data_IF_100375715245
#
_entry.id   IF_100375715245
#
_cell.length_a   1.000
_cell.length_b   1.000
_cell.length_c   1.000
_cell.angle_alpha   90.00
_cell.angle_beta   90.00
_cell.angle_gamma   90.00
#
_symmetry.space_group_name_H-M   'P 1'
#
loop_
_entity.id
_entity.type
_entity.pdbx_description
1 polymer ?
#
# COMPACT_ATOMS: atom_id res chain seq x y z
N UNK A 1 2.10 5.87 -14.23
CA UNK A 1 3.07 5.02 -12.92
C UNK A 1 2.42 5.26 -11.26
N UNK A 2 2.22 3.86 -10.66
CA UNK A 2 1.58 4.04 -9.80
C UNK A 2 1.77 4.48 -8.39
N UNK A 3 3.32 4.87 -8.34
CA UNK A 3 3.80 5.82 -7.67
C UNK A 3 3.74 6.90 -7.58
N UNK A 4 3.97 7.48 -8.69
CA UNK A 4 3.63 8.71 -9.04
C UNK A 4 2.34 9.46 -8.93
N UNK A 5 1.12 8.25 -9.04
CA UNK A 5 0.07 8.96 -9.05
C UNK A 5 -0.54 9.15 -7.38
N UNK A 6 0.24 8.07 -6.25
CA UNK A 6 0.28 8.08 -5.01
C UNK A 6 0.75 9.02 -4.60
N UNK A 7 2.06 9.71 -4.90
CA UNK A 7 2.96 10.81 -4.55
C UNK A 7 1.54 12.01 -4.89
N UNK A 8 1.41 12.40 -5.48
CA UNK A 8 0.10 13.13 -6.40
C UNK A 8 -1.01 13.28 -4.94
N UNK A 9 -1.32 11.95 -4.74
CA UNK A 9 -2.44 11.90 -3.57
C UNK A 9 -2.11 12.00 -2.20
N UNK A 10 -1.25 11.91 -1.91
CA UNK A 10 -0.36 12.45 -0.40
C UNK A 10 -0.55 13.66 -0.43
N UNK A 11 0.13 14.17 -1.32
CA UNK A 11 0.04 15.95 -1.34
C UNK A 11 -1.28 16.69 -1.06
N UNK A 12 -2.21 15.55 -0.95
CA UNK A 12 -3.73 16.28 -1.16
C UNK A 12 -4.38 15.58 -0.19
N UNK A 13 -4.36 14.48 0.86
CA UNK A 13 -4.42 13.79 1.45
C UNK A 13 -3.57 12.92 2.27
N UNK A 14 -3.34 13.65 3.43
CA UNK A 14 -1.44 12.45 3.73
C UNK A 14 -1.97 11.49 4.83
N UNK A 15 -3.03 10.99 4.79
CA UNK A 15 -3.50 10.14 5.93
C UNK A 15 -3.74 8.90 4.58
N UNK A 16 -3.74 9.54 3.21
CA UNK A 16 -3.91 8.07 2.27
C UNK A 16 -3.13 7.13 2.36
N UNK A 17 -4.31 6.03 2.58
CA UNK A 17 -3.60 4.36 2.63
C UNK A 17 -3.84 3.69 1.34
N UNK A 18 -3.09 2.78 1.22
CA UNK A 18 -2.48 1.98 0.00
C UNK A 18 -1.83 0.98 -0.29
N UNK A 19 -2.51 0.20 -0.97
CA UNK A 19 -1.96 -1.16 -1.17
C UNK A 19 -1.12 -1.19 -2.38
N UNK A 20 0.00 -1.90 -2.66
CA UNK A 20 0.97 -2.21 -3.72
C UNK A 20 0.80 -3.23 -4.83
N UNK A 21 0.52 -3.12 -6.05
CA UNK A 21 -0.12 -4.30 -6.39
C UNK A 21 1.07 -4.20 -8.14
N UNK A 22 1.43 -5.16 -8.31
CA UNK A 22 2.48 -5.58 -9.02
C UNK A 22 3.00 -6.89 -9.49
N UNK A 23 3.52 -7.16 -10.32
CA UNK A 23 3.71 -8.52 -11.22
C UNK A 23 5.37 -9.00 -11.03
N UNK A 24 5.45 -9.71 -11.83
CA UNK A 24 6.85 -10.80 -12.07
C UNK A 24 8.25 -9.91 -12.08
N UNK A 25 7.83 -8.45 -12.74
CA UNK A 25 9.17 -8.43 -13.51
C UNK A 25 9.74 -6.12 -12.67
N UNK A 26 9.43 -6.32 -11.31
CA UNK A 26 8.87 -4.73 -10.81
C UNK A 26 9.68 -5.14 -9.54
N UNK A 27 10.89 -5.36 -9.21
CA UNK A 27 11.36 -6.23 -8.09
C UNK A 27 12.30 -4.81 -7.71
N UNK A 28 12.82 -4.03 -8.41
CA UNK A 28 13.35 -2.64 -8.35
C UNK A 28 12.63 -1.59 -7.59
N UNK A 29 11.53 -1.73 -7.76
CA UNK A 29 10.12 -0.56 -7.59
C UNK A 29 9.60 -0.82 -6.29
N UNK A 30 9.19 -2.38 -6.48
CA UNK A 30 8.60 -2.61 -5.04
C UNK A 30 9.29 -1.88 -3.94
N UNK A 31 10.72 -2.37 -3.99
CA UNK A 31 11.59 -1.78 -2.68
C UNK A 31 11.10 -0.28 -2.40
N UNK A 32 11.46 0.46 -3.39
CA UNK A 32 11.40 2.16 -3.20
C UNK A 32 10.22 2.18 -2.64
N UNK A 33 8.84 1.66 -2.80
CA UNK A 33 7.71 1.58 -2.32
C UNK A 33 7.68 1.53 -1.22
N UNK A 34 8.00 -0.11 -0.13
CA UNK A 34 8.02 0.04 0.88
C UNK A 34 8.71 0.87 2.05
N UNK A 35 9.94 1.85 1.34
CA UNK A 35 10.74 2.60 1.91
C UNK A 35 9.84 4.35 2.29
N UNK A 36 8.72 4.46 1.31
CA UNK A 36 7.49 5.42 1.68
C UNK A 36 6.59 4.75 2.43
N UNK A 37 6.35 4.06 3.12
CA UNK A 37 5.37 3.52 4.05
C UNK A 37 3.86 3.39 3.28
N UNK A 38 4.16 3.26 2.32
CA UNK A 38 3.09 2.21 1.09
C UNK A 38 2.79 1.36 1.35
N UNK A 39 1.51 1.19 2.22
CA UNK A 39 1.18 -0.44 2.86
C UNK A 39 1.48 -1.65 1.74
N UNK A 40 0.44 -2.86 2.05
CA UNK A 40 0.39 -4.21 1.62
C UNK A 40 0.72 -4.60 0.14
N UNK A 41 1.68 -5.43 0.14
CA UNK A 41 2.34 -5.48 -1.46
C UNK A 41 1.59 -7.04 -1.86
N UNK A 42 0.66 -6.87 -2.72
CA UNK A 42 -0.22 -7.92 -3.73
C UNK A 42 0.73 -8.34 -4.73
N UNK A 43 1.11 -9.63 -4.92
CA UNK A 43 1.47 -9.91 -5.92
C UNK A 43 0.29 -10.33 -7.20
N UNK A 44 0.66 -9.76 -8.70
CA UNK A 44 -0.26 -10.37 -9.86
C UNK A 44 0.36 -12.03 -10.30
N UNK A 45 -0.68 -12.48 -11.12
CA UNK A 45 -1.75 -12.49 -10.12
C UNK A 45 -2.77 -13.06 -9.13
N UNK A 46 -3.64 -12.45 -8.07
CA UNK A 46 -4.22 -12.34 -7.32
C UNK A 46 -5.70 -12.78 -7.47
N UNK A 47 -5.89 -13.65 -5.69
CA UNK A 47 -7.51 -14.02 -5.85
C UNK A 47 -8.40 -12.78 -4.93
N UNK A 48 -9.68 -12.87 -4.94
CA UNK A 48 -10.14 -11.88 -3.96
C UNK A 48 -9.47 -12.15 -2.68
N UNK A 49 -9.23 -13.49 -2.00
CA UNK A 49 -8.96 -13.50 -0.56
C UNK A 49 -7.70 -12.52 0.11
N UNK A 50 -6.77 -12.55 -1.53
CA UNK A 50 -5.36 -12.28 -0.77
C UNK A 50 -5.69 -11.05 -1.03
N UNK A 51 -6.22 -9.94 -1.80
CA UNK A 51 -6.40 -8.54 -2.35
C UNK A 51 -7.22 -8.23 -0.84
N UNK A 52 -8.20 -8.95 -0.27
CA UNK A 52 -9.09 -8.56 0.69
C UNK A 52 -8.39 -8.76 1.88
N UNK A 53 -7.32 -9.55 2.16
CA UNK A 53 -6.40 -9.89 3.33
C UNK A 53 -6.06 -7.98 3.43
N UNK A 54 -5.05 -8.02 2.52
CA UNK A 54 -4.14 -6.65 2.06
C UNK A 54 -4.88 -5.36 2.65
N UNK A 55 -6.46 -5.56 1.96
CA UNK A 55 -7.02 -4.14 2.21
C UNK A 55 -7.29 -4.09 3.32
N UNK A 56 -7.98 -5.14 3.95
CA UNK A 56 -8.30 -5.30 6.19
C UNK A 56 -6.65 -4.95 6.82
N UNK A 57 -5.68 -4.96 6.56
CA UNK A 57 -4.48 -4.75 7.16
C UNK A 57 -4.50 -3.56 7.04
N UNK A 58 -4.56 -2.91 5.85
CA UNK A 58 -3.81 -1.19 5.93
C UNK A 58 -4.88 -1.16 6.49
N UNK A 59 -6.11 -1.12 6.47
CA UNK A 59 -7.50 -0.24 7.48
C UNK A 59 -7.18 -0.42 9.07
N UNK A 60 -6.55 -1.20 9.09
CA UNK A 60 -6.84 -1.64 11.19
C UNK A 60 -5.33 -0.85 11.04
N UNK A 61 -3.61 -0.20 10.70
CA UNK A 61 -2.85 0.22 11.14
C UNK A 61 -3.63 1.41 11.73
N UNK A 62 -4.64 2.01 11.17
CA UNK A 62 -5.16 3.70 12.23
C UNK A 62 -5.12 3.42 13.10
N UNK A 63 -5.75 2.10 13.60
CA UNK A 63 -6.62 1.45 14.98
C UNK A 63 -5.33 1.64 15.82
N UNK A 64 -4.34 1.31 15.44
CA UNK A 64 -3.11 1.35 16.04
C UNK A 64 -2.19 2.89 16.54
N UNK A 65 -2.49 3.56 15.59
CA UNK A 65 -1.79 4.99 15.63
C UNK A 65 -2.59 5.57 16.63
N UNK A 66 -4.11 5.70 17.03
CA UNK A 66 -4.79 6.17 17.92
C UNK A 66 -4.96 5.21 19.25
N UNK A 67 -3.95 4.49 19.80
CA UNK A 67 -4.04 4.18 21.18
C UNK A 67 -2.39 4.80 21.79
N UNK A 68 -1.87 4.87 20.94
CA UNK A 68 -0.73 5.59 21.25
C UNK A 68 -0.54 7.19 21.91
N UNK A 69 -1.84 8.38 21.97
CA UNK A 69 -1.38 9.24 21.98
C UNK A 69 -2.94 9.94 23.35
#
# INVERSE_FOLDING_TARGET
DGLETFRRILQINPAQKAIIVSGFSETDRVKKVHAIGAGAYVKKPYILEKIGLAIRDELLKDAMHSRDM
#
